data_IF_572897613513
#
_entry.id   IF_572897613513
#
_cell.length_a   1.000
_cell.length_b   1.000
_cell.length_c   1.000
_cell.angle_alpha   90.00
_cell.angle_beta   90.00
_cell.angle_gamma   90.00
#
_symmetry.space_group_name_H-M   'P 1'
#
loop_
_entity.id
_entity.type
_entity.pdbx_description
1 polymer ?
#
# COMPACT_ATOMS: atom_id res chain seq x y z
N UNK A 1 15.59 8.52 20.76
CA UNK A 1 16.46 7.69 19.62
C UNK A 1 16.50 8.37 18.56
N UNK A 2 17.73 8.86 17.55
CA UNK A 2 17.88 9.93 16.56
C UNK A 2 17.44 9.26 15.56
N UNK A 3 16.59 9.50 14.07
CA UNK A 3 17.15 8.81 12.78
C UNK A 3 17.48 10.33 12.12
N UNK A 4 17.91 9.58 10.58
CA UNK A 4 18.32 10.76 9.89
C UNK A 4 17.88 9.74 8.81
N UNK A 5 17.38 10.70 8.04
CA UNK A 5 16.78 10.35 6.52
C UNK A 5 17.32 10.95 5.66
N UNK A 6 18.80 10.96 4.75
CA UNK A 6 19.53 11.86 3.87
C UNK A 6 19.28 11.41 2.70
N UNK A 7 19.25 12.48 1.55
CA UNK A 7 19.11 11.93 0.16
C UNK A 7 19.42 10.69 -0.64
N UNK A 8 20.65 10.18 -0.10
CA UNK A 8 20.54 8.77 -0.94
C UNK A 8 19.58 7.28 -0.27
N UNK A 9 18.74 7.78 1.01
CA UNK A 9 17.82 7.03 1.15
C UNK A 9 16.78 7.56 0.21
N UNK A 10 16.69 8.63 -0.34
CA UNK A 10 15.04 8.91 -1.50
C UNK A 10 15.97 8.66 -2.66
N UNK A 11 16.89 7.99 -3.05
CA UNK A 11 17.79 7.78 -4.44
C UNK A 11 16.66 7.48 -5.77
N UNK A 12 15.71 6.51 -5.03
CA UNK A 12 14.83 5.84 -6.44
C UNK A 12 13.15 6.92 -6.26
N UNK A 13 13.74 8.04 -5.95
CA UNK A 13 12.22 9.02 -5.57
C UNK A 13 11.51 9.04 -6.93
N UNK A 14 12.31 9.22 -8.29
CA UNK A 14 11.80 9.73 -9.37
C UNK A 14 11.46 8.17 -10.68
N UNK A 15 11.71 6.78 -9.56
CA UNK A 15 11.48 5.66 -10.31
C UNK A 15 9.89 5.22 -10.47
N UNK A 16 9.28 4.87 -11.62
CA UNK A 16 8.24 4.94 -11.54
C UNK A 16 7.65 3.36 -11.05
N UNK A 17 6.72 3.86 -10.25
CA UNK A 17 5.97 2.74 -9.35
C UNK A 17 4.79 2.01 -10.20
N UNK A 18 3.98 2.57 -10.37
CA UNK A 18 2.77 3.22 -11.31
C UNK A 18 2.48 3.38 -12.90
N UNK A 19 2.24 2.99 -13.55
CA UNK A 19 1.49 3.82 -15.14
C UNK A 19 0.48 3.79 -16.10
N UNK A 20 -0.08 4.52 -16.23
CA UNK A 20 -1.25 4.87 -16.68
C UNK A 20 -1.39 3.43 -17.91
N UNK A 21 -2.33 3.08 -18.06
CA UNK A 21 -2.15 2.21 -19.56
C UNK A 21 -2.37 3.47 -20.77
N UNK A 22 -1.56 3.06 -22.03
CA UNK A 22 -2.18 4.05 -23.05
C UNK A 22 -3.67 3.64 -23.41
N UNK A 23 -4.51 5.12 -23.36
CA UNK A 23 -5.63 5.06 -24.10
C UNK A 23 -5.57 6.08 -25.14
N UNK A 24 -6.64 6.07 -25.65
CA UNK A 24 -6.85 7.16 -27.31
C UNK A 24 -8.08 8.37 -26.44
N UNK A 25 -7.19 9.61 -27.20
CA UNK A 25 -8.02 10.65 -26.90
C UNK A 25 -9.27 10.72 -27.99
N UNK A 26 -9.87 10.26 -27.63
CA UNK A 26 -11.69 10.03 -28.50
C UNK A 26 -12.17 11.43 -28.09
N UNK A 27 -12.75 11.92 -29.19
CA UNK A 27 -13.93 13.05 -28.84
C UNK A 27 -15.06 12.46 -29.02
N UNK A 28 -15.93 12.33 -27.72
CA UNK A 28 -17.20 12.47 -27.57
C UNK A 28 -17.82 13.15 -28.24
N UNK A 29 -19.49 12.76 -27.85
CA UNK A 29 -20.76 14.14 -27.64
C UNK A 29 -21.45 13.59 -26.55
N UNK A 30 -22.24 14.22 -26.07
CA UNK A 30 -23.28 13.99 -25.01
C UNK A 30 -24.02 12.60 -25.36
N UNK A 31 -24.47 13.26 -26.98
CA UNK A 31 -24.90 11.78 -27.27
C UNK A 31 -24.69 10.57 -27.13
N UNK A 32 -23.65 10.14 -27.16
CA UNK A 32 -22.61 9.24 -26.97
C UNK A 32 -23.28 8.46 -25.62
N UNK A 33 -23.76 8.88 -24.59
CA UNK A 33 -24.02 8.70 -23.85
C UNK A 33 -24.96 8.31 -23.15
N UNK A 34 -25.34 7.34 -22.51
CA UNK A 34 -26.64 6.25 -21.76
C UNK A 34 -26.24 6.40 -20.41
N UNK A 35 -26.61 7.51 -19.79
CA UNK A 35 -26.88 7.16 -17.92
C UNK A 35 -27.51 7.17 -17.39
N UNK A 36 -27.62 6.69 -16.62
CA UNK A 36 -28.04 5.68 -15.82
C UNK A 36 -29.50 7.22 -15.08
N UNK A 37 -30.54 6.90 -15.25
CA UNK A 37 -31.62 8.16 -14.32
C UNK A 37 -31.24 8.42 -13.33
N UNK A 38 -31.33 7.10 -12.33
CA UNK A 38 -31.19 7.10 -10.93
C UNK A 38 -30.04 7.45 -10.28
N UNK A 39 -28.57 7.44 -10.84
CA UNK A 39 -26.97 7.94 -10.49
C UNK A 39 -26.72 8.91 -10.99
N UNK A 40 -26.42 9.84 -9.93
CA UNK A 40 -26.28 11.02 -9.64
C UNK A 40 -25.15 11.57 -9.39
N UNK A 41 -24.50 12.11 -9.96
CA UNK A 41 -22.93 12.86 -9.44
C UNK A 41 -21.62 12.03 -10.07
N UNK A 42 -21.94 10.85 -11.07
CA UNK A 42 -21.20 9.91 -11.46
C UNK A 42 -20.30 10.70 -12.68
N UNK A 43 -19.62 10.33 -12.81
CA UNK A 43 -18.32 10.96 -13.97
C UNK A 43 -18.57 9.18 -14.78
N UNK A 44 -18.67 9.85 -16.44
CA UNK A 44 -19.16 8.74 -17.28
C UNK A 44 -18.02 8.49 -18.26
N UNK A 45 -17.17 7.66 -18.88
CA UNK A 45 -16.17 7.64 -19.84
C UNK A 45 -16.09 6.43 -20.39
N UNK A 46 -15.50 6.54 -21.62
CA UNK A 46 -15.33 5.03 -22.30
C UNK A 46 -14.02 4.32 -22.35
N UNK A 47 -14.40 2.97 -21.74
CA UNK A 47 -12.87 2.48 -21.74
C UNK A 47 -13.56 0.66 -23.18
N UNK A 48 -12.90 1.27 -24.03
CA UNK A 48 -12.81 -0.15 -25.30
C UNK A 48 -14.24 -0.06 -25.74
N UNK A 49 -14.52 1.20 -26.03
CA UNK A 49 -15.90 1.08 -26.63
C UNK A 49 -17.90 0.77 -25.62
N UNK A 50 -17.28 0.23 -23.99
CA UNK A 50 -17.96 0.02 -23.17
C UNK A 50 -18.47 1.48 -22.17
N UNK A 51 -19.62 1.92 -22.24
CA UNK A 51 -19.26 2.83 -21.02
C UNK A 51 -19.22 2.96 -19.32
N UNK A 52 -18.53 3.66 -18.88
CA UNK A 52 -17.70 3.07 -17.62
C UNK A 52 -18.46 4.33 -16.35
N UNK A 53 -18.93 3.88 -15.68
CA UNK A 53 -19.03 5.11 -14.70
C UNK A 53 -18.84 5.14 -13.41
N UNK A 54 -18.11 6.19 -12.69
CA UNK A 54 -17.72 5.89 -11.37
C UNK A 54 -18.07 7.02 -10.47
N UNK A 55 -17.83 6.95 -9.36
CA UNK A 55 -18.04 7.80 -8.30
C UNK A 55 -16.55 8.20 -8.01
N UNK A 56 -16.60 9.63 -8.75
CA UNK A 56 -15.16 10.03 -8.43
C UNK A 56 -15.10 11.19 -6.94
N UNK A 57 -14.27 11.56 -6.47
CA UNK A 57 -14.34 12.60 -5.22
C UNK A 57 -14.44 13.82 -5.61
N UNK A 58 -15.20 15.13 -4.93
CA UNK A 58 -15.34 16.44 -5.48
C UNK A 58 -14.05 16.82 -6.13
N UNK A 59 -12.81 16.61 -5.08
CA UNK A 59 -11.77 17.14 -5.52
C UNK A 59 -10.57 16.61 -6.61
N UNK A 60 -11.20 15.10 -6.66
CA UNK A 60 -10.53 14.52 -7.85
C UNK A 60 -11.17 14.82 -9.03
N UNK A 61 -12.32 15.08 -8.86
CA UNK A 61 -13.17 16.38 -10.42
C UNK A 61 -12.35 17.55 -10.51
N UNK A 62 -11.79 18.46 -9.42
CA UNK A 62 -11.46 19.62 -9.59
C UNK A 62 -10.16 19.64 -10.01
N UNK A 63 -9.47 18.57 -9.57
CA UNK A 63 -8.40 18.62 -9.99
C UNK A 63 -7.78 18.30 -11.65
N UNK A 64 -8.67 17.30 -11.88
CA UNK A 64 -9.00 16.95 -13.63
C UNK A 64 -9.19 18.08 -14.42
N UNK A 65 -10.70 19.04 -13.92
CA UNK A 65 -10.84 20.11 -14.45
C UNK A 65 -9.94 21.57 -14.13
N UNK A 66 -8.93 21.19 -13.56
CA UNK A 66 -7.78 22.32 -13.34
C UNK A 66 -6.87 21.79 -14.33
N UNK A 67 -6.56 20.54 -14.63
CA UNK A 67 -5.58 20.11 -16.15
C UNK A 67 -5.82 20.18 -17.09
N UNK A 68 -7.44 19.73 -17.37
CA UNK A 68 -7.72 19.33 -18.72
C UNK A 68 -8.45 20.45 -19.11
N UNK A 69 -8.92 20.77 -20.73
CA UNK A 69 -9.81 21.40 -21.50
C UNK A 69 -11.18 21.41 -20.81
N UNK A 70 -11.87 22.88 -20.60
CA UNK A 70 -13.25 22.51 -20.27
C UNK A 70 -13.98 21.58 -21.33
N UNK A 71 -13.64 21.58 -22.66
CA UNK A 71 -14.33 21.14 -23.59
C UNK A 71 -14.06 19.34 -23.15
N UNK A 72 -13.34 19.22 -23.07
CA UNK A 72 -12.90 17.44 -22.10
C UNK A 72 -14.60 17.31 -20.93
N UNK A 73 -15.41 18.15 -21.07
CA UNK A 73 -16.13 17.73 -19.63
C UNK A 73 -17.51 18.37 -20.17
N UNK A 74 -18.25 17.14 -20.73
CA UNK A 74 -19.65 17.43 -20.93
C UNK A 74 -20.84 17.22 -20.05
N UNK A 75 -21.81 18.30 -19.94
CA UNK A 75 -22.68 18.28 -18.86
C UNK A 75 -23.79 17.51 -18.94
N UNK A 76 -24.21 16.02 -18.86
CA UNK A 76 -25.29 15.30 -19.14
C UNK A 76 -26.62 15.67 -18.34
N UNK A 77 -27.52 15.58 -19.08
CA UNK A 77 -28.59 15.46 -18.72
C UNK A 77 -29.34 14.96 -17.73
N UNK A 78 -28.43 14.42 -16.58
CA UNK A 78 -28.97 14.19 -15.05
C UNK A 78 -28.20 14.92 -14.21
N UNK A 79 -27.54 15.78 -14.61
CA UNK A 79 -26.14 16.82 -13.85
C UNK A 79 -24.73 15.51 -13.82
N UNK A 80 -24.78 14.31 -14.47
CA UNK A 80 -23.55 13.67 -14.14
C UNK A 80 -22.68 14.11 -15.46
N UNK A 81 -21.26 14.04 -15.18
CA UNK A 81 -20.50 14.57 -16.02
C UNK A 81 -20.07 13.13 -17.03
N UNK A 82 -19.86 13.49 -18.67
CA UNK A 82 -19.16 13.06 -19.66
C UNK A 82 -17.72 13.30 -19.40
N UNK A 83 -16.69 12.29 -19.46
CA UNK A 83 -15.75 12.84 -19.99
C UNK A 83 -15.01 12.70 -21.68
N UNK A 84 -14.78 13.38 -21.85
CA UNK A 84 -14.04 13.65 -23.81
C UNK A 84 -12.35 13.71 -24.24
N UNK A 85 -12.07 13.46 -25.23
CA UNK A 85 -10.55 14.07 -25.35
C UNK A 85 -9.32 13.67 -24.47
N UNK A 86 -8.82 14.36 -23.61
CA UNK A 86 -7.53 14.18 -22.97
C UNK A 86 -8.07 13.12 -21.56
N UNK A 87 -9.21 14.44 -21.04
CA UNK A 87 -9.22 13.88 -19.49
C UNK A 87 -9.72 12.27 -19.76
N UNK A 88 -10.72 11.88 -21.00
CA UNK A 88 -11.15 10.63 -21.01
C UNK A 88 -9.93 9.37 -20.95
N UNK A 89 -9.49 10.42 -22.19
CA UNK A 89 -8.17 9.04 -21.99
C UNK A 89 -7.23 8.98 -21.07
N UNK A 90 -6.69 9.85 -19.86
CA UNK A 90 -6.22 9.68 -18.85
C UNK A 90 -6.95 9.22 -17.49
N UNK A 91 -8.67 9.70 -17.68
CA UNK A 91 -9.02 8.27 -16.84
C UNK A 91 -8.88 6.85 -16.86
N UNK A 92 -9.71 6.85 -18.45
CA UNK A 92 -9.17 5.30 -18.65
C UNK A 92 -8.11 4.59 -18.56
N UNK A 93 -6.71 5.51 -18.70
CA UNK A 93 -5.20 4.94 -18.77
C UNK A 93 -5.28 4.39 -17.42
N UNK A 94 -5.54 5.24 -15.87
CA UNK A 94 -5.67 4.48 -15.07
C UNK A 94 -6.47 3.73 -14.22
N UNK A 95 -8.08 3.96 -15.00
CA UNK A 95 -9.12 2.63 -15.35
C UNK A 95 -8.47 1.45 -15.38
N UNK A 96 -7.83 1.60 -16.45
CA UNK A 96 -6.86 -0.07 -17.25
C UNK A 96 -5.75 -0.22 -16.43
N UNK A 97 -4.81 0.67 -16.20
CA UNK A 97 -3.80 0.21 -14.99
C UNK A 97 -4.36 -0.47 -13.93
N UNK A 98 -5.51 -0.14 -13.33
CA UNK A 98 -6.11 -0.81 -11.69
C UNK A 98 -6.83 -2.20 -12.53
N UNK A 99 -7.27 -2.24 -13.05
CA UNK A 99 -8.37 -2.95 -13.45
C UNK A 99 -7.33 -4.62 -14.10
N UNK A 100 -6.00 -4.52 -14.90
CA UNK A 100 -5.18 -5.58 -15.61
C UNK A 100 -4.13 -5.42 -14.61
N UNK A 101 -3.19 -4.48 -14.87
CA UNK A 101 -1.79 -4.16 -14.08
C UNK A 101 -2.22 -4.66 -12.91
N UNK A 102 -2.72 -3.90 -11.72
CA UNK A 102 -2.84 -4.02 -10.55
C UNK A 102 -3.75 -5.43 -9.78
N UNK A 103 -3.99 -5.73 -11.24
CA UNK A 103 -5.08 -6.89 -10.74
C UNK A 103 -6.27 -7.14 -10.10
N UNK A 104 -6.96 -5.96 -10.47
CA UNK A 104 -7.95 -5.96 -9.77
C UNK A 104 -9.11 -6.36 -10.01
N UNK A 105 -9.82 -6.75 -11.22
CA UNK A 105 -10.11 -7.61 -12.07
C UNK A 105 -10.48 -9.13 -11.44
N UNK A 106 -9.27 -9.56 -11.13
CA UNK A 106 -8.95 -10.62 -10.74
C UNK A 106 -9.22 -11.09 -8.99
N UNK A 107 -8.41 -9.81 -8.70
CA UNK A 107 -9.13 -9.72 -7.33
C UNK A 107 -10.46 -9.43 -6.45
N UNK A 108 -10.83 -9.46 -7.23
CA UNK A 108 -12.83 -8.80 -7.10
C UNK A 108 -13.48 -10.20 -7.42
N UNK A 109 -13.37 -10.92 -6.54
CA UNK A 109 -13.64 -12.44 -6.69
C UNK A 109 -14.57 -12.77 -7.08
N UNK A 110 -16.07 -12.02 -6.03
CA UNK A 110 -17.25 -11.61 -6.05
C UNK A 110 -18.06 -10.82 -6.85
N UNK A 111 -17.21 -9.59 -7.72
CA UNK A 111 -17.60 -8.87 -8.93
C UNK A 111 -18.13 -7.94 -7.91
N UNK A 112 -18.28 -7.48 -6.76
CA UNK A 112 -18.94 -6.52 -6.02
C UNK A 112 -18.50 -4.90 -6.13
N UNK A 113 -17.47 -4.98 -6.99
CA UNK A 113 -16.57 -3.59 -7.22
C UNK A 113 -15.45 -3.12 -6.04
N UNK A 114 -15.30 -3.86 -5.10
CA UNK A 114 -14.45 -3.76 -3.90
C UNK A 114 -13.62 -4.84 -3.97
N UNK A 115 -12.09 -4.87 -2.89
CA UNK A 115 -11.49 -5.53 -2.45
C UNK A 115 -11.41 -5.74 -1.79
N UNK A 116 -12.24 -7.24 -0.62
CA UNK A 116 -12.18 -7.35 0.92
C UNK A 116 -11.65 -8.64 1.03
N UNK A 117 -11.49 -8.54 2.80
CA UNK A 117 -11.23 -10.01 3.31
C UNK A 117 -9.69 -10.70 2.70
N UNK A 118 -9.78 -11.67 1.78
CA UNK A 118 -8.51 -12.38 1.19
C UNK A 118 -8.36 -11.71 -0.29
N UNK A 119 -9.44 -10.86 -0.94
CA UNK A 119 -9.46 -10.47 -1.92
C UNK A 119 -7.66 -9.50 -2.36
N UNK A 120 -7.09 -8.67 -1.26
CA UNK A 120 -5.96 -8.02 -0.96
C UNK A 120 -4.68 -8.46 -1.27
N UNK A 121 -4.88 -10.37 -1.00
CA UNK A 121 -3.64 -11.18 -1.84
C UNK A 121 -2.94 -10.60 -2.79
N UNK A 122 -4.40 -10.48 -3.89
CA UNK A 122 -3.61 -10.15 -5.29
C UNK A 122 -3.66 -9.51 -5.71
N UNK A 123 -4.17 -8.31 -5.29
CA UNK A 123 -4.49 -6.34 -5.56
C UNK A 123 -2.67 -6.35 -5.58
N UNK A 124 -2.29 -5.35 -6.66
CA UNK A 124 -1.11 -5.54 -7.37
C UNK A 124 -0.43 -4.25 -6.74
N UNK A 125 -1.39 -3.37 -5.36
CA UNK A 125 -1.26 -1.28 -4.94
C UNK A 125 -0.55 -1.87 -4.43
N UNK A 126 0.70 -2.04 -3.79
CA UNK A 126 1.79 -1.56 -3.27
C UNK A 126 3.00 -1.48 -3.97
N UNK A 127 4.33 -0.60 -3.08
CA UNK A 127 5.16 -0.77 -3.63
C UNK A 127 6.18 -1.02 -2.85
N UNK A 128 7.68 -1.64 -2.61
CA UNK A 128 8.31 -2.44 -2.24
C UNK A 128 9.88 -1.71 -2.54
N UNK A 129 10.71 -1.06 -1.34
CA UNK A 129 12.20 -0.91 -1.57
C UNK A 129 12.85 -1.83 -1.27
N UNK A 130 14.01 -1.74 -1.68
CA UNK A 130 15.14 -2.92 -1.73
C UNK A 130 16.31 -2.06 -1.24
N UNK A 131 16.72 -2.20 -0.07
CA UNK A 131 17.65 -1.42 0.93
C UNK A 131 19.29 -2.03 0.19
N UNK A 132 20.18 -1.25 0.43
CA UNK A 132 21.62 -1.77 0.86
C UNK A 132 22.02 -2.25 1.88
N UNK A 133 22.03 -3.38 2.23
CA UNK A 133 22.64 -3.63 4.01
C UNK A 133 23.11 -2.21 4.24
N UNK A 134 22.90 -1.54 5.32
CA UNK A 134 23.94 -0.60 6.45
C UNK A 134 24.23 -1.64 7.21
N UNK A 135 25.33 -1.43 7.88
CA UNK A 135 25.66 -2.48 9.50
C UNK A 135 25.37 -1.67 10.67
N UNK A 136 24.24 -1.54 11.37
CA UNK A 136 22.74 -0.94 11.80
C UNK A 136 23.47 -1.53 13.28
N UNK A 137 24.84 -2.25 13.41
CA UNK A 137 24.92 -2.69 14.96
C UNK A 137 25.59 -2.18 15.74
N UNK A 138 26.42 -1.16 15.48
CA UNK A 138 27.13 -0.37 16.20
C UNK A 138 26.90 1.53 16.11
N UNK A 139 25.69 1.59 16.39
CA UNK A 139 24.73 2.66 16.91
C UNK A 139 24.05 2.76 17.84
N UNK A 140 23.72 2.63 18.60
CA UNK A 140 23.34 2.26 19.96
C UNK A 140 22.45 3.65 20.20
N UNK A 141 22.67 4.82 19.97
CA UNK A 141 21.66 5.68 19.94
C UNK A 141 21.20 6.41 18.77
N UNK A 142 21.50 6.55 18.13
CA UNK A 142 21.01 6.98 16.08
C UNK A 142 20.81 5.67 15.26
N UNK A 143 20.27 6.34 14.09
CA UNK A 143 19.66 5.39 13.17
C UNK A 143 20.38 6.38 11.67
N UNK A 144 20.46 5.58 10.83
CA UNK A 144 20.92 6.39 9.47
C UNK A 144 19.95 5.55 8.51
N UNK A 145 18.54 6.03 7.93
CA UNK A 145 17.78 4.86 7.40
C UNK A 145 18.51 4.40 5.63
N UNK A 146 18.25 3.40 5.41
CA UNK A 146 19.31 2.79 4.44
C UNK A 146 18.99 3.06 3.17
N UNK A 147 20.32 3.68 2.39
CA UNK A 147 20.31 3.37 0.97
C UNK A 147 19.37 2.25 -0.04
N UNK A 148 18.06 3.42 -0.51
CA UNK A 148 17.46 2.70 -1.33
C UNK A 148 18.09 2.23 -2.80
N UNK A 149 18.42 1.31 -3.44
CA UNK A 149 18.74 0.58 -4.33
C UNK A 149 18.21 0.45 -5.31
N UNK A 150 16.71 0.30 -5.27
CA UNK A 150 15.75 -0.03 -6.23
C UNK A 150 14.29 -0.32 -5.57
N UNK A 151 13.30 0.87 -6.20
CA UNK A 151 11.56 0.24 -6.15
C UNK A 151 11.51 -0.75 -6.67
N UNK A 152 10.30 -1.51 -6.40
CA UNK A 152 9.15 -2.07 -7.11
C UNK A 152 8.00 -1.50 -7.00
N UNK A 153 7.29 -1.00 -7.84
CA UNK A 153 6.21 -1.17 -8.02
C UNK A 153 5.12 -2.73 -8.33
N UNK A 154 3.91 -2.21 -7.98
CA UNK A 154 2.95 -3.43 -8.41
C UNK A 154 2.99 -4.99 -7.50
N UNK A 155 3.58 -4.73 -6.32
CA UNK A 155 3.77 -5.19 -5.13
C UNK A 155 2.31 -5.68 -4.73
N UNK A 156 2.67 -6.82 -3.75
CA UNK A 156 1.16 -7.53 -3.91
C UNK A 156 1.07 -6.46 -2.24
N UNK A 157 -0.71 -6.17 -1.96
CA UNK A 157 -1.21 -5.26 -1.02
C UNK A 157 -0.69 -6.02 0.34
N UNK A 158 0.07 -5.28 1.08
CA UNK A 158 0.07 -5.06 2.03
C UNK A 158 -0.96 -5.18 3.62
N UNK A 159 -1.76 -6.53 3.64
CA UNK A 159 -3.19 -5.68 4.23
C UNK A 159 -3.62 -4.94 4.70
N UNK A 160 -4.69 -4.28 4.31
CA UNK A 160 -5.56 -3.61 5.04
C UNK A 160 -7.01 -3.86 5.65
N UNK A 161 -7.50 -4.06 6.46
CA UNK A 161 -9.00 -4.09 6.80
C UNK A 161 -9.80 -3.51 6.41
N UNK A 162 -9.38 -2.15 5.64
CA UNK A 162 -9.92 -1.25 4.81
C UNK A 162 -10.45 -2.11 3.45
N UNK A 163 -11.57 -1.96 3.26
CA UNK A 163 -12.45 -2.67 1.98
C UNK A 163 -11.90 -1.02 1.01
N UNK A 164 -11.45 -1.58 -0.25
CA UNK A 164 -11.00 -0.39 -1.17
C UNK A 164 -11.95 -0.93 -2.50
N UNK A 165 -12.56 0.29 -2.70
CA UNK A 165 -13.10 0.06 -3.89
C UNK A 165 -12.95 0.52 -4.93
N UNK A 166 -13.00 0.56 -6.58
CA UNK A 166 -12.37 1.06 -7.71
C UNK A 166 -12.30 2.18 -7.64
N UNK A 167 -12.98 2.83 -7.16
CA UNK A 167 -13.38 4.20 -6.99
C UNK A 167 -12.39 4.84 -6.22
N UNK A 168 -12.03 4.06 -5.15
CA UNK A 168 -11.01 5.12 -4.21
C UNK A 168 -9.61 4.75 -4.75
N UNK A 169 -9.14 3.61 -5.74
CA UNK A 169 -8.18 3.41 -6.04
C UNK A 169 -7.97 4.32 -7.35
N UNK A 170 -8.98 4.76 -8.41
CA UNK A 170 -9.17 5.61 -8.99
C UNK A 170 -8.57 7.06 -8.29
N UNK A 171 -9.44 7.14 -7.79
CA UNK A 171 -9.39 8.41 -6.82
C UNK A 171 -7.87 8.84 -6.14
N UNK A 172 -7.53 7.80 -5.66
CA UNK A 172 -6.00 7.61 -5.35
C UNK A 172 -4.74 7.81 -6.34
N UNK A 173 -5.30 7.44 -7.04
CA UNK A 173 -3.87 7.35 -8.20
C UNK A 173 -4.15 9.09 -8.97
N UNK A 174 -5.87 9.18 -9.42
CA UNK A 174 -5.54 11.05 -10.02
C UNK A 174 -4.96 11.95 -8.95
N UNK A 175 -5.12 11.53 -7.76
CA UNK A 175 -4.03 12.87 -6.42
C UNK A 175 -3.04 12.48 -6.48
N UNK A 176 -2.33 11.13 -7.12
CA UNK A 176 -0.71 10.56 -6.65
C UNK A 176 -0.40 11.53 -8.08
N UNK A 177 -1.25 10.86 -9.42
CA UNK A 177 -0.15 11.41 -10.48
C UNK A 177 -0.35 13.14 -10.56
N UNK A 178 0.39 13.76 -9.61
CA UNK A 178 0.44 15.23 -9.47
C UNK A 178 0.38 16.42 -10.76
N UNK A 179 1.42 15.51 -11.36
CA UNK A 179 1.90 16.58 -12.61
C UNK A 179 0.99 15.54 -13.77
N UNK A 180 0.30 15.05 -13.69
CA UNK A 180 -0.61 14.72 -14.38
C UNK A 180 0.38 13.75 -16.52
N UNK A 181 1.46 13.37 -15.84
CA UNK A 181 1.92 12.65 -17.22
C UNK A 181 1.76 10.92 -16.89
N UNK A 182 0.89 10.58 -16.36
CA UNK A 182 0.46 9.29 -16.66
C UNK A 182 1.21 8.57 -15.56
N UNK A 183 2.10 8.68 -15.38
CA UNK A 183 3.42 7.60 -14.14
C UNK A 183 3.03 8.62 -12.97
N UNK A 184 3.02 7.63 -12.08
CA UNK A 184 3.54 7.86 -10.44
C UNK A 184 4.82 7.28 -9.93
N UNK A 185 5.78 8.20 -9.69
CA UNK A 185 6.87 7.85 -8.98
C UNK A 185 6.91 7.15 -7.46
N UNK A 186 8.06 6.92 -6.95
CA UNK A 186 8.35 6.41 -5.90
C UNK A 186 7.69 7.74 -4.70
N UNK A 187 8.11 8.95 -4.81
CA UNK A 187 8.11 9.86 -3.95
C UNK A 187 6.34 10.25 -3.86
N UNK A 188 5.89 10.61 -5.42
CA UNK A 188 4.31 10.71 -5.53
C UNK A 188 3.84 9.43 -4.93
N UNK A 189 3.92 8.02 -4.95
CA UNK A 189 3.06 7.24 -4.16
C UNK A 189 3.32 7.38 -2.61
N UNK A 190 4.79 7.49 -2.39
CA UNK A 190 4.59 8.22 -0.82
C UNK A 190 3.91 9.45 -0.59
N UNK A 191 3.78 10.30 -1.31
CA UNK A 191 2.69 11.65 -0.94
C UNK A 191 1.34 11.39 -0.96
N UNK A 192 1.30 10.27 -1.41
CA UNK A 192 -0.32 10.49 -1.47
C UNK A 192 -1.37 11.53 -1.75
N UNK A 193 -0.47 12.30 -2.73
CA UNK A 193 -0.97 13.79 -3.61
C UNK A 193 -0.97 14.87 -2.84
N UNK A 194 -0.14 14.86 -1.62
CA UNK A 194 0.51 15.82 -0.97
C UNK A 194 1.78 16.36 -1.21
N UNK A 195 2.35 17.07 -1.08
CA UNK A 195 3.34 17.94 -1.23
C UNK A 195 4.79 16.87 -1.65
N UNK A 196 5.98 17.25 -2.34
CA UNK A 196 7.59 16.69 -2.10
C UNK A 196 7.85 16.12 -0.64
N UNK A 197 7.59 17.18 -0.10
CA UNK A 197 7.89 17.24 1.69
C UNK A 197 6.89 15.69 2.42
N UNK A 198 5.74 16.10 1.97
CA UNK A 198 4.93 14.92 2.65
C UNK A 198 5.62 13.52 2.52
N UNK A 199 5.99 13.55 1.11
CA UNK A 199 6.36 12.22 0.25
C UNK A 199 7.60 11.28 1.11
N UNK A 200 8.33 12.22 1.11
CA UNK A 200 9.63 12.20 2.13
C UNK A 200 9.47 11.63 3.28
N UNK A 201 8.78 12.38 4.20
CA UNK A 201 8.28 12.19 5.30
C UNK A 201 7.61 10.75 6.02
N UNK A 202 7.03 10.80 4.41
CA UNK A 202 6.08 9.67 4.83
C UNK A 202 7.33 8.18 4.25
N UNK A 203 7.22 8.40 3.51
CA UNK A 203 8.86 7.48 3.62
C UNK A 203 9.83 6.97 4.22
N UNK A 204 10.13 7.93 4.77
CA UNK A 204 10.95 8.09 5.87
C UNK A 204 10.42 7.28 7.40
N UNK A 205 9.03 7.53 7.63
CA UNK A 205 8.23 7.21 8.77
C UNK A 205 7.92 5.74 8.89
N UNK A 206 7.67 5.20 7.07
CA UNK A 206 7.33 3.84 6.79
C UNK A 206 8.83 2.97 6.99
N UNK A 207 9.86 3.63 6.83
CA UNK A 207 10.70 2.65 6.73
C UNK A 207 11.59 2.59 8.15
N UNK A 208 11.02 3.59 8.86
CA UNK A 208 11.84 3.29 10.61
C UNK A 208 10.63 2.71 11.27
N UNK A 209 9.54 2.85 10.84
CA UNK A 209 8.35 1.92 11.15
C UNK A 209 8.63 0.38 11.46
N UNK A 210 9.27 -0.08 9.99
CA UNK A 210 9.22 -1.56 9.42
C UNK A 210 10.91 -1.97 10.37
N UNK A 211 11.63 -0.84 10.33
CA UNK A 211 13.25 -1.36 11.14
C UNK A 211 12.84 -1.88 12.60
N UNK A 212 11.80 -0.67 13.58
CA UNK A 212 11.29 -0.86 14.73
C UNK A 212 10.51 -2.04 15.42
N UNK A 213 9.93 -2.48 14.27
CA UNK A 213 8.92 -3.46 14.04
C UNK A 213 9.28 -4.15 15.08
N UNK A 214 8.68 -4.88 16.38
CA UNK A 214 8.68 -5.82 17.49
C UNK A 214 9.91 -5.33 18.05
N UNK A 215 10.54 -3.88 18.58
CA UNK A 215 11.19 -3.50 19.66
C UNK A 215 9.98 -2.36 20.84
N UNK A 216 9.84 -3.24 22.24
CA UNK A 216 9.09 -2.52 22.47
C UNK A 216 9.46 -1.71 23.59
N UNK A 217 10.65 -1.08 22.85
CA UNK A 217 11.66 0.52 23.86
C UNK A 217 10.96 1.18 22.65
N UNK A 218 9.90 1.74 22.58
CA UNK A 218 9.43 2.71 21.69
C UNK A 218 9.98 4.00 22.77
N UNK A 219 11.13 4.44 22.55
CA UNK A 219 11.47 5.69 22.85
C UNK A 219 11.34 6.90 21.90
N UNK A 220 11.04 7.95 22.56
CA UNK A 220 10.53 9.28 21.78
C UNK A 220 11.94 8.96 20.37
N UNK A 221 11.56 9.48 19.15
CA UNK A 221 12.48 9.47 17.92
C UNK A 221 12.67 10.71 17.17
N UNK A 222 13.39 11.45 17.35
CA UNK A 222 13.80 12.47 16.22
C UNK A 222 14.20 12.48 15.56
N UNK A 223 13.34 12.42 14.21
CA UNK A 223 13.46 12.12 12.77
C UNK A 223 14.06 13.57 11.90
N UNK A 224 14.88 13.27 11.76
CA UNK A 224 15.63 14.25 10.46
C UNK A 224 15.32 14.04 9.56
N UNK A 225 14.60 14.85 8.44
CA UNK A 225 14.85 15.07 7.18
C UNK A 225 15.79 15.67 6.38
N UNK A 226 16.29 15.10 5.37
CA UNK A 226 17.83 15.75 4.85
C UNK A 226 18.06 15.56 2.94
N UNK A 227 16.66 15.29 2.81
CA UNK A 227 16.15 14.78 1.14
C UNK A 227 17.10 15.21 -0.24
N UNK A 228 17.79 16.66 0.57
CA UNK A 228 18.81 17.64 -0.61
C UNK A 228 20.03 17.96 -0.17
N UNK A 229 20.10 16.92 0.92
CA UNK A 229 22.28 17.03 1.34
C UNK A 229 22.30 18.59 1.70
N UNK A 230 21.33 19.06 2.55
CA UNK A 230 21.26 20.34 2.49
C UNK A 230 21.97 20.62 4.40
N UNK A 231 21.44 19.71 4.86
CA UNK A 231 21.73 19.63 6.89
C UNK A 231 22.94 18.61 7.03
N UNK A 232 22.78 17.84 6.69
CA UNK A 232 23.91 16.76 7.03
C UNK A 232 25.18 17.18 6.96
N UNK A 233 25.61 17.85 5.80
CA UNK A 233 27.11 18.44 5.61
C UNK A 233 27.38 19.35 6.71
N UNK A 234 26.56 20.19 7.45
CA UNK A 234 26.98 21.13 8.42
C UNK A 234 27.12 20.39 9.68
N UNK A 235 26.93 18.80 9.61
CA UNK A 235 27.06 18.43 11.02
C UNK A 235 28.69 17.41 10.82
N UNK A 236 29.33 18.06 9.66
CA UNK A 236 31.02 17.54 9.73
C UNK A 236 31.93 18.21 10.97
N UNK A 237 32.75 17.20 11.72
CA UNK A 237 33.89 17.04 12.72
C UNK A 237 32.44 17.66 13.72
N UNK A 238 31.43 17.31 13.81
CA UNK A 238 30.23 17.60 15.42
C UNK A 238 30.12 16.22 15.73
N UNK A 239 30.20 16.04 17.31
CA UNK A 239 29.38 14.74 17.73
C UNK A 239 27.84 14.99 17.83
N UNK A 240 27.69 13.70 17.99
CA UNK A 240 26.75 13.36 17.29
C UNK A 240 25.70 13.67 18.54
N UNK A 241 26.03 13.22 19.66
CA UNK A 241 25.14 13.79 20.72
C UNK A 241 25.06 15.75 21.15
N UNK A 242 26.16 16.22 20.29
CA UNK A 242 25.59 17.24 20.19
C UNK A 242 24.42 17.74 19.41
N UNK A 243 24.35 16.94 18.05
CA UNK A 243 23.45 17.30 17.26
C UNK A 243 21.98 16.96 17.76
N UNK A 244 22.31 15.92 18.39
CA UNK A 244 21.38 14.82 19.14
C UNK A 244 20.37 15.95 20.07
N UNK A 245 21.34 16.74 20.99
CA UNK A 245 20.85 17.48 22.01
C UNK A 245 20.34 19.09 21.41
N UNK A 246 21.15 19.69 20.29
CA UNK A 246 20.27 20.71 19.85
C UNK A 246 18.63 20.35 19.12
N UNK A 247 18.64 18.58 18.24
CA UNK A 247 16.92 18.51 18.10
C UNK A 247 16.29 18.23 19.15
N UNK A 248 17.28 17.73 20.52
CA UNK A 248 16.08 17.45 21.19
C UNK A 248 15.76 18.71 22.47
N UNK A 249 16.58 19.53 21.43
CA UNK A 249 16.23 20.72 22.59
C UNK A 249 16.94 20.97 23.99
N UNK A 250 17.81 20.46 24.46
CA UNK A 250 18.50 20.02 25.50
C UNK A 250 19.72 20.67 25.94
N UNK A 251 19.84 21.87 25.05
CA UNK A 251 21.31 22.83 24.41
C UNK A 251 21.46 24.10 24.58
N UNK A 252 22.30 24.72 24.88
CA UNK A 252 22.79 26.31 24.93
C UNK A 252 22.47 26.77 23.57
N UNK A 253 21.47 27.97 23.06
CA UNK A 253 21.36 28.68 21.79
C UNK A 253 22.77 29.16 21.40
N UNK A 254 23.46 28.34 20.49
CA UNK A 254 24.19 28.57 19.22
C UNK A 254 24.01 27.69 17.75
N UNK A 255 22.94 28.06 17.66
CA UNK A 255 22.85 27.79 16.25
C UNK A 255 22.47 29.00 15.48
N UNK A 256 23.17 29.58 14.82
CA UNK A 256 22.38 30.57 14.52
C UNK A 256 21.21 30.50 13.14
N UNK A 257 20.23 31.47 13.72
CA UNK A 257 19.16 31.47 13.61
C UNK A 257 17.98 31.14 12.30
N UNK A 258 19.02 31.32 10.88
CA UNK A 258 19.02 31.68 9.92
C UNK A 258 19.01 30.24 9.27
N UNK A 259 17.85 30.22 8.38
CA UNK A 259 17.59 28.75 7.41
C UNK A 259 18.02 27.10 7.99
N UNK A 260 16.77 26.76 9.16
CA UNK A 260 16.87 24.96 8.59
C UNK A 260 15.06 25.42 8.66
N UNK A 261 14.59 25.61 7.84
CA UNK A 261 12.72 25.18 7.17
C UNK A 261 13.28 23.69 6.95
N UNK A 262 13.04 23.09 8.61
CA UNK A 262 12.83 21.54 8.05
C UNK A 262 11.61 21.84 9.48
N UNK A 263 10.49 20.50 8.81
CA UNK A 263 9.51 20.42 9.93
C UNK A 263 9.85 19.93 10.73
N UNK A 264 10.19 20.58 12.10
CA UNK A 264 10.00 19.27 13.42
C UNK A 264 8.60 18.76 13.59
N UNK A 265 8.44 17.45 13.01
CA UNK A 265 7.60 16.48 13.95
C UNK A 265 7.55 16.22 15.01
N UNK A 266 7.62 16.87 16.02
CA UNK A 266 7.44 16.93 17.12
C UNK A 266 6.08 16.10 18.14
N UNK A 267 6.70 14.99 18.36
CA UNK A 267 5.12 13.53 18.69
C UNK A 267 4.67 13.08 17.20
N UNK A 268 5.34 12.78 16.84
CA UNK A 268 4.78 11.61 15.81
C UNK A 268 3.60 10.78 17.04
N UNK A 269 2.86 10.99 17.61
CA UNK A 269 2.06 10.04 18.31
C UNK A 269 1.64 9.36 16.87
N UNK A 270 2.60 8.62 17.00
CA UNK A 270 2.52 6.77 16.32
C UNK A 270 0.54 6.27 16.50
N UNK A 271 -0.01 6.51 15.96
CA UNK A 271 -1.58 5.98 16.36
C UNK A 271 -1.35 4.41 15.99
N UNK A 272 -0.66 3.88 16.85
CA UNK A 272 -1.40 2.77 17.11
C UNK A 272 -2.35 2.58 16.91
N UNK A 273 -3.29 1.91 15.15
CA UNK A 273 -4.61 0.78 15.37
C UNK A 273 -4.02 -0.16 16.30
N UNK A 274 -4.10 -0.18 17.79
CA UNK A 274 -4.31 -0.90 18.60
C UNK A 274 -4.73 -2.67 17.71
N UNK A 275 -3.82 -3.19 17.14
CA UNK A 275 -4.27 -4.30 15.96
C UNK A 275 -5.00 -5.24 17.13
N UNK A 276 -6.48 -5.22 17.23
CA UNK A 276 -7.53 -6.14 17.98
C UNK A 276 -6.87 -7.38 18.38
N UNK A 277 -7.01 -8.27 19.65
CA UNK A 277 -6.73 -9.51 20.07
C UNK A 277 -7.13 -10.35 18.32
N UNK A 278 -8.44 -9.79 18.16
CA UNK A 278 -8.96 -10.92 17.06
C UNK A 278 -7.81 -10.81 15.64
N UNK A 279 -7.70 -9.31 15.13
CA UNK A 279 -6.57 -8.99 14.03
C UNK A 279 -5.18 -9.63 14.42
N UNK A 280 -5.00 -9.71 15.67
CA UNK A 280 -3.39 -10.69 15.81
C UNK A 280 -3.98 -11.80 15.66
N UNK A 281 -4.72 -12.88 16.60
CA UNK A 281 -5.50 -14.14 15.91
C UNK A 281 -5.76 -14.13 14.74
N UNK A 282 -6.18 -13.55 14.01
CA UNK A 282 -6.19 -14.11 11.93
C UNK A 282 -5.17 -13.72 11.20
N UNK A 283 -3.90 -12.90 11.57
CA UNK A 283 -2.69 -12.93 11.41
C UNK A 283 -2.09 -13.97 11.52
N UNK A 284 -2.00 -14.68 12.74
CA UNK A 284 -1.69 -15.68 13.05
C UNK A 284 -1.66 -17.09 12.94
N UNK A 285 -2.89 -17.14 12.31
CA UNK A 285 -3.99 -18.79 12.55
C UNK A 285 -4.37 -17.93 10.64
N UNK A 286 -4.20 -17.64 9.81
CA UNK A 286 -5.15 -17.46 8.32
C UNK A 286 -6.18 -18.52 8.11
N UNK A 287 -5.17 -20.07 8.65
CA UNK A 287 -6.54 -21.10 8.11
C UNK A 287 -7.52 -21.22 9.46
N UNK A 288 -7.27 -20.32 10.55
CA UNK A 288 -8.68 -20.94 11.16
C UNK A 288 -9.59 -19.43 11.18
N UNK A 289 -9.93 -18.81 10.10
CA UNK A 289 -9.72 -17.19 9.96
C UNK A 289 -11.71 -17.66 10.33
N UNK A 290 -12.37 -18.47 9.26
CA UNK A 290 -13.89 -18.58 9.70
C UNK A 290 -14.25 -19.00 11.46
N UNK A 291 -13.79 -19.47 12.31
CA UNK A 291 -13.37 -19.85 13.75
C UNK A 291 -13.06 -19.22 14.12
N UNK A 292 -12.63 -18.17 13.91
CA UNK A 292 -11.96 -16.65 15.01
C UNK A 292 -12.90 -15.81 14.44
N UNK A 293 -13.61 -15.58 13.32
CA UNK A 293 -14.54 -14.59 13.10
C UNK A 293 -16.11 -15.48 13.46
N UNK A 294 -16.23 -16.15 13.88
CA UNK A 294 -17.84 -16.87 14.77
C UNK A 294 -17.23 -17.03 16.00
N UNK A 295 -15.97 -17.24 16.61
CA UNK A 295 -15.99 -17.31 17.88
C UNK A 295 -14.96 -16.05 18.86
N UNK A 296 -15.71 -15.09 19.18
CA UNK A 296 -14.74 -13.91 19.50
C UNK A 296 -14.28 -14.31 20.53
N UNK A 297 -14.43 -15.41 21.69
CA UNK A 297 -13.64 -15.41 22.82
C UNK A 297 -12.62 -16.59 22.44
N UNK A 298 -12.12 -16.84 21.14
CA UNK A 298 -10.78 -17.72 20.74
C UNK A 298 -9.71 -17.14 21.42
N UNK A 299 -9.25 -18.25 22.32
CA UNK A 299 -7.64 -17.81 22.62
C UNK A 299 -6.58 -18.54 21.53
N UNK A 300 -5.54 -17.77 21.63
CA UNK A 300 -4.37 -18.10 20.62
C UNK A 300 -3.95 -19.79 20.99
N UNK A 301 -3.99 -20.11 22.67
CA UNK A 301 -3.45 -21.43 22.90
C UNK A 301 -4.27 -22.63 22.37
N UNK A 302 -6.04 -22.27 21.60
CA UNK A 302 -6.88 -23.12 21.44
C UNK A 302 -6.84 -23.07 19.79
N UNK A 303 -6.18 -22.12 19.40
CA UNK A 303 -5.40 -22.35 17.92
C UNK A 303 -4.25 -22.94 17.88
N UNK A 304 -3.29 -22.88 18.59
CA UNK A 304 -2.10 -23.45 19.01
C UNK A 304 -2.27 -24.97 18.81
N UNK A 305 -3.33 -25.19 19.41
CA UNK A 305 -3.99 -26.84 19.61
C UNK A 305 -4.66 -27.22 18.65
N UNK A 306 -5.50 -26.70 17.63
CA UNK A 306 -6.37 -27.11 16.47
C UNK A 306 -4.85 -26.80 15.24
N UNK A 307 -4.14 -26.23 15.47
CA UNK A 307 -3.15 -26.42 14.06
C UNK A 307 -1.85 -27.65 14.58
N UNK A 308 -1.85 -27.98 15.32
CA UNK A 308 -1.21 -29.00 15.92
C UNK A 308 -1.74 -30.34 15.78
N UNK A 309 -3.05 -30.40 15.76
CA UNK A 309 -4.13 -31.40 15.49
C UNK A 309 -3.93 -31.68 14.41
N UNK A 310 -4.58 -30.40 12.94
CA UNK A 310 -4.70 -30.13 11.97
C UNK A 310 -3.52 -31.29 11.34
N UNK A 311 -2.14 -30.79 11.48
CA UNK A 311 -0.73 -31.29 11.47
C UNK A 311 -0.89 -32.77 11.54
N UNK A 312 -1.14 -33.01 12.90
CA UNK A 312 -1.07 -34.33 13.04
C UNK A 312 -3.01 -35.49 12.21
N UNK A 313 -3.45 -34.88 11.84
CA UNK A 313 -4.28 -35.47 10.97
C UNK A 313 -3.97 -35.44 9.88
N UNK A 314 -2.90 -34.37 9.25
CA UNK A 314 -2.55 -34.10 7.80
C UNK A 314 -1.22 -35.08 7.78
N UNK A 315 -0.61 -35.18 8.70
CA UNK A 315 0.35 -36.85 8.64
C UNK A 315 -0.60 -38.16 8.91
N UNK A 316 -1.21 -38.40 9.30
CA UNK A 316 -2.20 -39.76 9.55
C UNK A 316 -2.54 -39.83 8.22
N UNK A 317 -3.23 -38.79 7.26
CA UNK A 317 -3.97 -38.81 6.06
C UNK A 317 -2.96 -38.83 5.22
N UNK A 318 -1.65 -38.19 5.30
CA UNK A 318 -0.64 -38.50 4.39
C UNK A 318 -0.23 -40.31 4.80
N UNK A 319 0.18 -40.59 5.35
CA UNK A 319 0.78 -42.54 5.66
C UNK A 319 -0.75 -42.90 5.61
N UNK A 320 -2.06 -42.78 5.39
CA UNK A 320 -3.00 -43.83 5.17
C UNK A 320 -3.06 -44.25 3.41
N UNK A 321 -2.62 -43.33 2.98
CA UNK A 321 -3.07 -43.37 1.38
C UNK A 321 -1.92 -43.89 1.03
N UNK A 322 -0.58 -44.58 1.54
CA UNK A 322 0.37 -45.42 1.32
C UNK A 322 0.27 -46.89 1.79
N UNK A 323 -0.07 -47.02 3.39
CA UNK A 323 0.12 -48.57 3.93
C UNK A 323 -1.43 -48.89 3.80
N UNK A 324 -2.52 -48.15 3.75
CA UNK A 324 -3.75 -49.26 3.57
C UNK A 324 -4.40 -49.48 2.63
N UNK A 325 -3.32 -49.48 1.09
CA UNK A 325 -3.69 -50.31 0.03
C UNK A 325 -2.72 -50.97 0.26
N UNK A 326 -1.71 -51.32 0.21
CA UNK A 326 -0.73 -52.62 0.76
C UNK A 326 -1.20 -53.30 1.80
N UNK A 327 -2.06 -52.79 3.07
CA UNK A 327 -2.14 -53.65 4.19
C UNK A 327 -3.68 -54.56 3.36
N UNK A 328 -4.65 -53.74 2.80
CA UNK A 328 -5.80 -54.37 2.15
C UNK A 328 -5.64 -55.71 0.99
N UNK A 329 -4.09 -55.68 0.74
CA UNK A 329 -3.69 -56.05 -0.54
C UNK A 329 -2.77 -57.48 -0.35
N UNK A 330 -2.34 -56.77 0.88
CA UNK A 330 -1.49 -57.67 1.67
C UNK A 330 -2.67 -59.23 2.08
N UNK A 331 -3.49 -58.48 2.62
CA UNK A 331 -4.61 -59.40 3.62
C UNK A 331 -5.29 -59.59 3.23
N UNK A 332 -5.89 -59.29 1.98
CA UNK A 332 -6.94 -60.14 1.09
C UNK A 332 -6.25 -61.07 -0.07
N UNK A 333 -5.36 -61.24 -0.26
CA UNK A 333 -4.37 -62.40 -0.60
C UNK A 333 -4.07 -64.02 0.53
N UNK A 334 -4.22 -63.12 1.43
CA UNK A 334 -4.02 -64.41 2.74
C UNK A 334 -4.98 -65.43 3.26
N UNK A 335 -5.71 -65.08 2.59
CA UNK A 335 -7.45 -66.36 2.74
C UNK A 335 -6.74 -67.42 1.52
N UNK A 336 -6.39 -68.36 1.86
CA UNK A 336 -5.89 -69.64 1.64
C UNK A 336 -7.48 -69.84 0.96
N UNK A 337 -8.13 -70.33 -0.43
CA UNK A 337 -9.43 -70.84 -0.76
C UNK A 337 -8.91 -72.29 -0.05
N UNK A 338 -9.78 -72.71 0.50
CA UNK A 338 -9.33 -74.38 0.70
C UNK A 338 -11.10 -74.68 0.45
N UNK A 339 -11.63 -75.85 -0.49
CA UNK A 339 -12.73 -75.67 -1.19
C UNK A 339 -13.86 -76.46 0.48
#
# INVERSE_FOLDING_TARGET
MFAVAVNTFYKTQNEAVFSASKSERIKREITDFTPDKNVKNSVHFFSDDKEISLNLSDESIKLLKSHFDENDFLKLSNGNIGLSGKAAAFLDGWYKDIMINRDFLNSDRDKNGRIENNEHLTLKNSVKDEAENQDLSDSDDWITLREAKRTTGYVGNKISDKSLSIEELVNESIKSDRDFDGTITRLEYAAKGGTDMQGYTNWAVEALSDILKGDEKKKSITLVLDPYNQITPQWDGIEISVIKDFYEGRGVKTFNSFQISGTIIQEAKILEAELSEKEQLLNEFPEFRALIQNNPAITKEQLLKLKKQQKITQNYQHYQKQDLQNEFTQNFFKTDIKA
#
